data_IF_751082573168
#
_entry.id   IF_751082573168
#
_cell.length_a   1.000
_cell.length_b   1.000
_cell.length_c   1.000
_cell.angle_alpha   90.00
_cell.angle_beta   90.00
_cell.angle_gamma   90.00
#
_symmetry.space_group_name_H-M   'P 1'
#
loop_
_entity.id
_entity.type
_entity.pdbx_description
1 polymer ?
#
# COMPACT_ATOMS: atom_id res chain seq x y z
N UNK A 1 0.40 -12.90 4.25
CA UNK A 1 -0.19 -11.96 3.45
C UNK A 1 0.45 -10.18 3.24
N UNK A 2 1.27 -9.73 2.64
CA UNK A 2 1.53 -8.68 2.92
C UNK A 2 0.56 -7.58 3.69
N UNK A 3 1.03 -6.32 4.19
CA UNK A 3 0.28 -5.50 5.23
C UNK A 3 -0.96 -5.38 4.32
N UNK A 4 -2.14 -4.62 4.35
CA UNK A 4 -3.32 -4.16 4.39
C UNK A 4 -3.21 -3.42 3.31
N UNK A 5 -3.90 -2.82 1.74
CA UNK A 5 -3.80 -1.59 1.48
C UNK A 5 -4.11 -0.56 2.02
N UNK A 6 -3.55 0.55 3.04
CA UNK A 6 -3.97 1.29 3.58
C UNK A 6 -4.12 2.59 2.44
N UNK A 7 -5.42 3.32 2.78
CA UNK A 7 -5.78 4.23 2.26
C UNK A 7 -6.01 5.65 3.27
N UNK A 8 -4.95 6.75 3.22
CA UNK A 8 -5.32 7.68 3.99
C UNK A 8 -6.65 8.44 3.34
N UNK A 9 -8.16 8.83 4.28
CA UNK A 9 -8.47 9.76 3.68
C UNK A 9 -9.09 10.83 5.23
N UNK A 10 -8.91 12.22 4.12
CA UNK A 10 -9.34 13.42 4.92
C UNK A 10 -10.04 14.38 3.99
N UNK A 11 -10.83 15.02 4.98
CA UNK A 11 -11.23 16.20 4.45
C UNK A 11 -10.18 17.84 5.07
N UNK A 12 -9.82 18.21 4.30
CA UNK A 12 -8.57 19.97 5.02
C UNK A 12 -9.51 21.56 4.50
N UNK A 13 -9.12 21.83 5.03
CA UNK A 13 -9.13 23.64 4.31
C UNK A 13 -8.42 23.95 3.54
N UNK A 14 -8.88 25.14 2.71
CA UNK A 14 -7.58 25.82 1.60
C UNK A 14 -5.92 25.20 2.11
N UNK A 15 -6.07 25.60 3.34
CA UNK A 15 -4.88 25.86 4.03
C UNK A 15 -3.91 24.84 4.63
N UNK A 16 -4.95 23.59 4.16
CA UNK A 16 -4.09 21.96 4.60
C UNK A 16 -4.52 21.63 6.24
N UNK A 17 -5.46 22.37 6.84
CA UNK A 17 -5.91 21.64 8.42
C UNK A 17 -7.13 20.82 8.40
N UNK A 18 -7.25 20.15 9.64
CA UNK A 18 -8.12 18.81 9.20
C UNK A 18 -9.02 19.88 10.69
N UNK A 19 -9.35 20.59 11.05
CA UNK A 19 -10.34 21.40 12.54
C UNK A 19 -9.27 23.18 12.80
N UNK A 20 -10.70 23.66 13.21
CA UNK A 20 -9.95 24.35 13.91
C UNK A 20 -9.60 24.41 15.34
N UNK A 21 -8.60 25.18 16.52
CA UNK A 21 -8.84 24.63 17.76
C UNK A 21 -10.10 25.18 18.95
N UNK A 22 -10.82 25.16 17.92
CA UNK A 22 -12.19 25.24 18.99
C UNK A 22 -12.62 23.82 19.72
N UNK A 23 -13.72 23.47 20.40
CA UNK A 23 -13.94 22.27 21.30
C UNK A 23 -14.86 21.75 20.11
N UNK A 24 -15.23 22.36 19.08
CA UNK A 24 -16.53 21.31 18.68
C UNK A 24 -15.98 20.98 17.04
N UNK A 25 -16.22 20.25 16.55
CA UNK A 25 -15.47 19.35 15.08
C UNK A 25 -15.78 20.72 14.15
N UNK A 26 -15.20 21.14 13.52
CA UNK A 26 -15.18 21.86 11.87
C UNK A 26 -15.88 20.87 10.96
N UNK A 27 -16.74 21.23 10.49
CA UNK A 27 -17.62 20.69 9.24
C UNK A 27 -16.82 20.95 8.50
N UNK A 28 -16.27 20.01 7.35
CA UNK A 28 -14.83 20.73 6.30
C UNK A 28 -15.30 20.27 5.21
N UNK A 29 -16.95 19.73 5.23
CA UNK A 29 -17.00 19.19 3.80
C UNK A 29 -18.84 18.55 3.84
N UNK A 30 -19.68 18.60 2.95
CA UNK A 30 -20.79 18.51 2.82
C UNK A 30 -21.40 17.25 3.17
N UNK A 31 -22.96 16.89 2.67
CA UNK A 31 -23.57 15.90 2.38
C UNK A 31 -22.89 15.10 1.94
N UNK A 32 -22.54 15.94 0.50
CA UNK A 32 -22.31 14.53 -0.53
C UNK A 32 -20.87 13.87 -0.56
N UNK A 33 -19.97 14.42 0.25
CA UNK A 33 -19.03 13.92 0.81
C UNK A 33 -19.02 12.97 1.73
N UNK A 34 -20.02 13.64 3.07
CA UNK A 34 -20.55 12.36 3.68
C UNK A 34 -20.60 10.88 3.18
N UNK A 35 -21.70 11.24 2.32
CA UNK A 35 -21.64 9.70 1.77
C UNK A 35 -20.95 9.12 1.02
N UNK A 36 -20.21 9.28 0.55
CA UNK A 36 -18.69 9.30 -0.68
C UNK A 36 -17.79 8.36 0.72
N UNK A 37 -17.95 9.21 1.75
CA UNK A 37 -17.17 8.58 2.74
C UNK A 37 -17.32 7.38 3.59
N UNK A 38 -18.93 7.26 3.75
CA UNK A 38 -19.78 6.32 3.32
C UNK A 38 -19.43 4.97 3.08
N UNK A 39 -19.36 5.43 1.66
CA UNK A 39 -19.33 4.35 0.91
C UNK A 39 -17.49 3.90 0.88
N UNK A 40 -16.78 4.28 1.11
CA UNK A 40 -15.59 4.29 1.39
C UNK A 40 -15.49 3.18 2.80
N UNK A 41 -16.17 3.59 3.78
CA UNK A 41 -15.92 2.97 4.69
C UNK A 41 -16.75 1.53 4.34
N UNK A 42 -17.88 1.61 3.84
CA UNK A 42 -18.32 0.42 3.36
C UNK A 42 -17.50 -0.66 2.78
N UNK A 43 -17.09 -0.29 1.66
CA UNK A 43 -15.92 -0.95 1.00
C UNK A 43 -14.43 -0.80 1.32
N UNK A 44 -14.18 -0.95 2.78
CA UNK A 44 -13.08 -1.23 3.71
C UNK A 44 -13.58 -2.12 4.34
N UNK A 45 -12.38 -3.42 4.80
CA UNK A 45 -12.29 -4.27 5.92
C UNK A 45 -12.36 -3.83 7.44
N UNK A 46 -11.27 -2.26 7.34
CA UNK A 46 -11.22 -2.37 8.82
C UNK A 46 -11.03 -0.54 8.19
N UNK A 47 -11.22 0.38 9.60
CA UNK A 47 -11.62 1.47 9.33
C UNK A 47 -10.37 2.08 10.97
N UNK A 48 -9.08 2.74 10.97
CA UNK A 48 -8.13 3.32 11.85
C UNK A 48 -8.84 4.78 12.13
N UNK A 49 -8.25 5.14 13.32
CA UNK A 49 -8.07 6.46 13.85
C UNK A 49 -7.34 6.02 15.07
N UNK A 50 -6.48 7.55 15.13
CA UNK A 50 -5.19 7.70 16.32
C UNK A 50 -6.27 8.09 17.74
N UNK A 51 -5.39 7.76 18.74
CA UNK A 51 -6.01 7.99 19.91
C UNK A 51 -6.67 9.92 20.01
N UNK A 52 -5.23 10.56 19.65
CA UNK A 52 -6.02 11.54 19.59
C UNK A 52 -7.23 12.15 18.97
N UNK A 53 -7.74 11.60 17.84
CA UNK A 53 -9.02 11.86 16.95
C UNK A 53 -9.83 11.03 18.11
N UNK A 54 -9.46 9.91 18.57
CA UNK A 54 -10.99 9.37 19.61
C UNK A 54 -11.17 10.39 20.78
N UNK A 55 -9.99 11.18 21.22
CA UNK A 55 -10.03 11.61 22.63
C UNK A 55 -11.10 12.93 22.27
N UNK A 56 -10.56 13.18 20.89
CA UNK A 56 -10.96 15.23 20.46
C UNK A 56 -12.32 14.96 20.23
N UNK A 57 -12.71 13.98 19.03
CA UNK A 57 -14.15 14.16 18.34
C UNK A 57 -14.91 12.71 19.09
N UNK A 58 -14.33 12.05 19.74
CA UNK A 58 -15.48 10.54 20.36
C UNK A 58 -16.35 9.91 19.15
N UNK A 59 -15.39 10.02 17.66
CA UNK A 59 -16.74 9.12 16.81
C UNK A 59 -17.13 8.11 17.36
N UNK A 60 -18.35 7.36 16.47
CA UNK A 60 -18.51 5.78 16.38
C UNK A 60 -17.93 5.62 15.31
N UNK A 61 -17.39 6.17 14.37
CA UNK A 61 -17.12 5.20 13.17
C UNK A 61 -17.74 4.19 12.55
N UNK A 62 -18.61 4.27 11.96
CA UNK A 62 -19.66 3.84 12.04
C UNK A 62 -19.98 3.48 9.93
N UNK A 63 -20.56 2.64 9.62
CA UNK A 63 -21.53 2.93 8.11
C UNK A 63 -22.68 3.35 8.52
N UNK A 64 -22.88 4.29 8.16
CA UNK A 64 -24.42 4.97 8.28
C UNK A 64 -25.53 4.14 7.46
N UNK A 65 -25.49 4.23 6.33
CA UNK A 65 -26.62 3.80 5.46
C UNK A 65 -27.21 2.31 5.43
N UNK A 66 -28.01 2.28 6.08
CA UNK A 66 -28.61 1.20 6.31
C UNK A 66 -28.22 0.00 4.84
N UNK A 67 -28.97 0.50 3.45
CA UNK A 67 -28.32 -0.23 2.38
C UNK A 67 -26.96 -0.63 2.26
N UNK A 68 -26.65 0.00 2.65
CA UNK A 68 -24.54 -0.52 2.28
C UNK A 68 -24.44 -1.04 3.53
N UNK A 69 -24.58 -1.11 4.99
CA UNK A 69 -24.79 -2.56 5.64
C UNK A 69 -25.72 -3.25 5.33
N UNK A 70 -26.66 -3.51 4.53
CA UNK A 70 -27.21 -4.71 4.09
C UNK A 70 -26.52 -5.76 2.76
N UNK A 71 -25.95 -4.43 2.09
CA UNK A 71 -24.89 -4.91 1.28
C UNK A 71 -23.87 -5.62 1.38
N UNK A 72 -23.15 -5.17 2.64
CA UNK A 72 -22.22 -5.95 3.66
C UNK A 72 -22.44 -7.25 3.88
N UNK A 73 -23.86 -7.09 4.70
CA UNK A 73 -24.21 -8.35 5.03
C UNK A 73 -24.45 -9.24 3.52
N UNK A 74 -24.77 -9.01 2.58
CA UNK A 74 -25.39 -9.99 2.17
C UNK A 74 -24.29 -10.54 1.31
N UNK A 75 -23.12 -9.76 1.08
CA UNK A 75 -21.84 -10.26 0.50
C UNK A 75 -20.78 -11.44 1.47
N UNK A 76 -21.39 -11.40 3.02
CA UNK A 76 -20.88 -12.19 3.89
C UNK A 76 -19.89 -11.62 4.42
N UNK A 77 -19.79 -10.38 4.64
CA UNK A 77 -18.63 -9.10 5.31
C UNK A 77 -19.90 -9.12 6.53
N UNK A 78 -19.10 -8.57 7.63
CA UNK A 78 -19.37 -8.15 9.03
C UNK A 78 -20.55 -6.85 8.81
N UNK A 79 -21.33 -6.30 9.30
CA UNK A 79 -22.45 -5.05 9.22
C UNK A 79 -21.64 -3.80 8.86
N UNK A 80 -20.26 -3.40 9.96
CA UNK A 80 -19.03 -2.89 9.96
C UNK A 80 -17.64 -3.39 10.26
N UNK A 81 -17.31 -2.44 9.31
CA UNK A 81 -15.82 -2.86 9.62
C UNK A 81 -15.47 -2.97 10.81
N UNK A 82 -13.97 -3.70 10.79
CA UNK A 82 -13.38 -3.81 11.89
C UNK A 82 -12.75 -2.45 12.37
N UNK A 83 -13.28 -1.88 13.45
CA UNK A 83 -12.48 -0.25 14.00
C UNK A 83 -11.40 -0.95 14.69
N UNK A 84 -10.61 0.36 14.35
CA UNK A 84 -8.86 -0.19 14.99
C UNK A 84 -8.69 1.60 15.29
N UNK A 85 -8.19 1.41 16.79
CA UNK A 85 -7.48 2.48 17.17
C UNK A 85 -5.89 1.98 18.28
N UNK A 86 -5.32 3.26 17.94
CA UNK A 86 -3.50 3.06 18.23
C UNK A 86 -3.42 4.13 18.96
N UNK A 87 -3.04 3.58 20.39
CA UNK A 87 -2.39 4.46 21.49
C UNK A 87 -1.37 3.89 22.21
N UNK A 88 0.03 4.77 22.15
CA UNK A 88 1.56 4.29 22.81
C UNK A 88 0.36 3.64 24.38
N UNK A 89 0.31 5.54 24.88
CA UNK A 89 -0.02 6.01 26.39
C UNK A 89 -0.94 4.85 26.80
N UNK A 90 -1.82 4.27 26.32
CA UNK A 90 -2.96 3.75 26.47
C UNK A 90 -4.50 4.64 27.14
N UNK A 91 -4.14 5.89 27.48
CA UNK A 91 -4.57 7.15 28.03
C UNK A 91 -5.81 7.47 27.10
N UNK A 92 -6.76 6.46 27.23
CA UNK A 92 -8.13 6.16 26.71
C UNK A 92 -9.32 6.67 27.31
N UNK A 93 -10.51 7.04 27.38
CA UNK A 93 -11.99 7.28 27.76
C UNK A 93 -12.83 6.06 27.71
N UNK A 94 -12.71 4.87 28.94
CA UNK A 94 -13.21 3.38 29.12
C UNK A 94 -15.37 3.64 28.13
N UNK A 95 -15.48 5.08 28.24
CA UNK A 95 -17.15 5.81 27.73
C UNK A 95 -16.94 6.53 26.70
N UNK A 96 -15.74 6.22 25.86
CA UNK A 96 -15.77 6.80 24.18
C UNK A 96 -17.29 6.21 23.39
N UNK A 97 -17.54 6.69 22.88
CA UNK A 97 -18.68 5.90 22.10
C UNK A 97 -18.50 5.40 20.87
N UNK A 98 -16.84 5.60 20.85
CA UNK A 98 -16.22 4.52 19.74
C UNK A 98 -16.53 2.43 20.97
N UNK A 99 -16.46 2.68 21.62
CA UNK A 99 -16.22 1.48 22.20
C UNK A 99 -17.72 0.68 22.10
N UNK A 100 -18.76 1.36 22.60
CA UNK A 100 -20.48 1.21 22.61
C UNK A 100 -21.14 1.14 21.62
N UNK A 101 -20.65 1.83 20.56
CA UNK A 101 -21.57 1.52 19.26
C UNK A 101 -20.73 0.38 18.19
N UNK A 102 -21.65 -0.40 17.25
CA UNK A 102 -21.47 -1.09 16.53
C UNK A 102 -20.11 -1.77 16.39
N UNK A 103 -20.28 -3.07 15.59
CA UNK A 103 -18.49 -3.57 15.36
C UNK A 103 -17.67 -3.84 16.33
N UNK A 104 -16.85 -5.04 15.42
CA UNK A 104 -15.54 -5.20 16.61
C UNK A 104 -14.73 -4.27 16.83
N UNK A 105 -13.74 -4.42 17.65
CA UNK A 105 -13.02 -3.28 18.23
C UNK A 105 -11.43 -3.72 18.91
N UNK A 106 -10.52 -3.14 18.02
CA UNK A 106 -9.36 -3.93 18.02
C UNK A 106 -8.58 -2.81 18.51
N UNK A 107 -7.95 -2.58 19.48
CA UNK A 107 -7.20 -1.36 19.96
C UNK A 107 -5.77 -2.06 20.20
N UNK A 108 -4.49 -1.56 19.04
CA UNK A 108 -2.74 -1.40 19.40
C UNK A 108 -2.35 -0.37 20.31
N UNK A 109 -1.40 -1.41 21.10
CA UNK A 109 -0.65 -0.37 22.13
C UNK A 109 0.38 -1.10 22.66
N UNK A 110 0.76 -0.34 23.48
CA UNK A 110 2.47 -1.11 24.28
C UNK A 110 2.22 -1.66 25.17
N UNK A 111 2.92 -2.59 26.02
CA UNK A 111 3.06 -3.70 27.19
C UNK A 111 2.25 -2.67 28.25
N UNK A 112 3.06 -1.61 28.21
CA UNK A 112 2.43 -0.54 29.04
C UNK A 112 1.15 -0.04 29.65
N UNK A 113 1.15 0.20 28.06
CA UNK A 113 -0.41 0.53 27.44
C UNK A 113 -1.52 -0.31 27.61
N UNK A 114 -0.88 -1.71 27.50
CA UNK A 114 -1.77 -2.97 27.90
C UNK A 114 -2.19 -2.58 29.56
N UNK A 115 -0.93 -2.90 29.97
CA UNK A 115 -1.46 -2.98 31.55
C UNK A 115 -2.19 -1.75 32.39
N UNK A 116 -1.84 -0.46 31.33
CA UNK A 116 -2.90 0.78 32.29
C UNK A 116 -4.76 -0.14 32.04
N UNK A 117 -4.77 -0.63 30.65
CA UNK A 117 -5.76 -1.05 29.80
C UNK A 117 -6.38 -2.01 30.74
N UNK A 118 -5.99 -2.74 31.66
CA UNK A 118 -6.33 -4.25 32.02
C UNK A 118 -7.28 -3.71 32.58
N UNK A 119 -8.87 -4.66 32.20
CA UNK A 119 -10.21 -4.79 32.71
C UNK A 119 -10.43 -3.11 32.99
N UNK A 120 -10.22 -1.83 32.16
CA UNK A 120 -10.68 -0.71 31.99
C UNK A 120 -11.37 -0.62 30.62
N UNK A 121 -11.51 -1.35 29.62
CA UNK A 121 -12.28 -1.06 28.90
C UNK A 121 -13.08 -2.52 28.49
N UNK A 122 -14.11 -2.31 27.76
CA UNK A 122 -15.37 -3.28 27.59
C UNK A 122 -14.71 -4.42 26.90
N UNK A 123 -15.15 -5.66 27.63
CA UNK A 123 -14.67 -7.20 27.66
C UNK A 123 -14.42 -7.49 26.07
N UNK A 124 -15.13 -6.81 25.20
CA UNK A 124 -15.34 -7.32 23.91
C UNK A 124 -14.20 -6.80 23.08
N UNK A 125 -13.49 -5.64 23.97
CA UNK A 125 -12.32 -4.83 22.93
C UNK A 125 -11.16 -5.41 23.04
N UNK A 126 -10.74 -6.09 21.88
CA UNK A 126 -9.42 -6.70 21.98
C UNK A 126 -8.17 -6.09 22.08
N UNK A 127 -7.35 -6.11 22.55
CA UNK A 127 -6.06 -5.12 23.35
C UNK A 127 -4.52 -5.83 22.78
N UNK A 128 -4.34 -5.21 21.79
CA UNK A 128 -2.92 -5.81 21.22
C UNK A 128 -1.75 -5.37 21.56
N UNK A 129 -0.91 -6.30 22.55
CA UNK A 129 0.14 -5.21 22.75
C UNK A 129 1.62 -5.63 21.68
N UNK A 130 2.44 -4.49 21.28
CA UNK A 130 3.26 -5.00 20.41
C UNK A 130 4.62 -5.10 21.22
N UNK A 131 4.69 -4.85 22.20
CA UNK A 131 6.16 -4.61 23.30
C UNK A 131 6.17 -2.95 23.82
N UNK A 132 7.35 -2.90 23.64
CA UNK A 132 7.61 -1.94 24.31
C UNK A 132 7.46 -0.18 23.39
N UNK A 133 7.37 -0.48 22.29
CA UNK A 133 7.15 0.81 21.36
C UNK A 133 6.28 0.20 20.20
N UNK A 134 5.45 1.23 19.29
CA UNK A 134 4.40 0.97 18.36
C UNK A 134 5.05 0.89 17.12
N UNK A 135 5.05 -0.24 16.55
CA UNK A 135 6.20 0.09 14.95
C UNK A 135 4.53 -0.31 14.08
N UNK A 136 4.22 0.70 13.05
CA UNK A 136 3.30 0.61 12.55
C UNK A 136 3.54 -0.51 11.03
N UNK A 137 4.54 -1.37 10.80
CA UNK A 137 4.79 -2.43 10.26
C UNK A 137 3.85 -3.01 10.78
N UNK A 138 4.30 -4.17 12.10
CA UNK A 138 3.72 -4.84 13.29
C UNK A 138 1.93 -4.66 12.86
N UNK A 139 1.74 -3.42 13.21
CA UNK A 139 0.04 -2.48 13.46
C UNK A 139 -0.35 -3.57 12.16
N UNK A 140 0.13 -3.73 10.73
CA UNK A 140 0.09 -3.98 9.76
C UNK A 140 -0.01 -4.85 9.30
N UNK A 141 0.97 -5.62 9.86
CA UNK A 141 1.19 -6.82 9.34
C UNK A 141 -0.19 -8.27 10.29
N UNK A 142 -0.11 -7.32 11.40
CA UNK A 142 -1.06 -8.09 12.69
C UNK A 142 -2.80 -8.05 11.79
N UNK A 143 -3.00 -7.21 11.27
CA UNK A 143 -4.32 -6.83 10.83
C UNK A 143 -4.32 -7.79 9.63
N UNK A 144 -3.40 -7.58 8.67
CA UNK A 144 -3.32 -8.34 7.28
C UNK A 144 -2.94 -9.63 7.59
N UNK A 145 -2.22 -10.40 8.78
CA UNK A 145 -2.35 -12.28 8.94
C UNK A 145 -3.46 -12.12 10.02
N UNK A 146 -3.59 -11.61 11.33
CA UNK A 146 -3.98 -12.18 11.92
C UNK A 146 -5.71 -11.55 11.96
N UNK A 147 -5.90 -10.64 11.56
CA UNK A 147 -6.88 -10.18 11.34
C UNK A 147 -8.08 -10.39 10.21
N UNK A 148 -7.35 -11.13 8.64
CA UNK A 148 -7.63 -11.15 7.38
C UNK A 148 -7.93 -9.37 6.91
N UNK A 149 -7.62 -8.49 7.62
CA UNK A 149 -7.94 -6.92 6.69
C UNK A 149 -7.13 -6.87 5.29
N UNK A 150 -7.61 -6.65 4.50
CA UNK A 150 -7.15 -6.25 3.09
C UNK A 150 -7.28 -4.84 2.75
N UNK A 151 -7.93 -4.18 2.99
CA UNK A 151 -8.39 -3.09 2.98
C UNK A 151 -8.37 -2.17 4.46
N UNK A 152 -7.14 -0.95 4.61
CA UNK A 152 -7.59 -0.26 5.68
C UNK A 152 -7.85 0.78 5.30
N UNK A 153 -9.07 1.88 5.76
CA UNK A 153 -9.58 3.27 5.63
C UNK A 153 -8.77 4.19 7.26
N UNK A 154 -7.61 5.09 7.39
CA UNK A 154 -6.82 5.65 7.87
C UNK A 154 -8.18 7.21 7.74
N UNK A 155 -9.37 6.92 8.69
CA UNK A 155 -9.66 8.35 8.67
C UNK A 155 -9.10 9.90 9.61
N UNK A 156 -7.73 9.39 10.76
CA UNK A 156 -7.43 10.81 11.96
C UNK A 156 -6.16 10.06 12.44
N UNK A 157 -5.81 11.54 13.05
CA UNK A 157 -4.97 11.56 13.80
C UNK A 157 -4.00 12.10 12.66
N UNK A 158 -3.69 13.77 12.43
CA UNK A 158 -2.42 13.78 11.91
C UNK A 158 -1.18 13.39 11.82
N UNK A 159 -0.85 12.79 13.52
CA UNK A 159 0.35 12.83 13.46
C UNK A 159 0.22 10.88 12.77
N UNK A 160 -0.68 9.83 13.06
CA UNK A 160 -1.08 8.43 12.01
C UNK A 160 -0.60 8.55 10.90
N UNK A 161 -1.89 9.52 9.71
CA UNK A 161 -1.07 10.14 8.29
C UNK A 161 0.31 10.12 8.67
N UNK A 162 0.70 11.26 9.10
CA UNK A 162 2.59 11.61 8.74
C UNK A 162 3.34 10.05 9.54
N UNK A 163 3.10 9.61 9.67
CA UNK A 163 3.77 8.04 10.16
C UNK A 163 3.68 7.24 9.34
N UNK A 164 2.83 7.08 8.76
CA UNK A 164 2.16 5.88 7.86
C UNK A 164 2.61 6.48 6.36
N UNK A 165 2.84 7.91 6.29
CA UNK A 165 3.28 8.59 4.49
C UNK A 165 4.84 8.24 4.90
N UNK A 166 5.52 8.59 6.13
CA UNK A 166 6.89 9.18 6.19
C UNK A 166 7.76 7.51 6.37
N UNK A 167 6.54 6.56 6.33
CA UNK A 167 7.56 5.32 6.06
C UNK A 167 6.99 4.59 5.07
N UNK A 168 6.30 5.07 4.25
CA UNK A 168 6.09 4.59 2.43
C UNK A 168 5.00 3.35 2.81
N UNK A 169 4.06 3.88 3.91
CA UNK A 169 3.13 2.57 3.77
C UNK A 169 1.46 3.13 3.83
N UNK A 170 1.70 4.06 3.25
CA UNK A 170 0.23 4.42 2.67
C UNK A 170 0.14 4.30 0.97
N UNK A 171 -0.74 3.72 0.86
CA UNK A 171 -0.95 2.98 -0.33
C UNK A 171 -1.95 4.13 -1.41
N UNK A 172 -2.56 4.95 -1.05
CA UNK A 172 -3.67 6.06 -1.37
C UNK A 172 -3.84 7.15 -0.48
N UNK A 173 -3.96 8.12 -0.86
CA UNK A 173 -4.02 9.48 -0.38
C UNK A 173 -5.86 10.21 -0.89
N UNK A 174 -6.64 10.13 -0.67
CA UNK A 174 -7.82 10.57 -0.67
C UNK A 174 -8.13 11.82 0.30
N UNK A 175 -7.86 13.02 -0.63
CA UNK A 175 -7.68 14.38 0.20
C UNK A 175 -9.12 15.16 -0.31
N UNK A 176 -9.75 15.63 0.32
CA UNK A 176 -10.78 16.69 0.25
C UNK A 176 -10.64 18.27 0.63
N UNK A 177 -10.57 18.87 -0.20
CA UNK A 177 -10.28 20.56 0.09
C UNK A 177 -11.45 20.94 -0.16
N UNK A 178 -11.86 21.72 1.17
CA UNK A 178 -12.99 22.69 1.69
C UNK A 178 -12.46 23.57 1.12
N UNK A 179 -13.54 24.65 0.53
CA UNK A 179 -13.59 25.68 -0.07
C UNK A 179 -13.65 27.22 1.29
N UNK A 180 -12.95 27.08 2.11
CA UNK A 180 -12.48 28.17 3.78
C UNK A 180 -11.18 27.84 3.97
N UNK A 181 -10.66 28.27 4.64
CA UNK A 181 -9.39 29.07 5.37
C UNK A 181 -9.73 29.01 7.22
N UNK A 182 -8.91 28.33 7.87
CA UNK A 182 -9.28 28.15 9.44
C UNK A 182 -8.20 28.97 9.81
N UNK A 183 -6.25 29.21 8.98
CA UNK A 183 -5.67 30.13 9.77
C UNK A 183 -4.98 29.94 11.03
N UNK A 184 -5.38 29.29 11.72
CA UNK A 184 -5.17 28.85 13.21
C UNK A 184 -3.77 28.44 13.39
N UNK A 185 -2.77 28.64 13.89
CA UNK A 185 -1.45 28.41 13.74
C UNK A 185 -1.41 27.02 14.28
N UNK A 186 -2.50 26.80 15.79
CA UNK A 186 -2.18 25.70 16.55
C UNK A 186 -3.37 24.94 16.24
N UNK A 187 -3.70 24.79 15.02
CA UNK A 187 -4.95 24.12 14.30
C UNK A 187 -4.38 22.75 13.78
N UNK A 188 -5.47 21.62 13.77
CA UNK A 188 -4.26 20.16 13.25
C UNK A 188 -4.13 20.29 11.91
N UNK A 189 -3.23 20.12 11.64
CA UNK A 189 -3.11 19.75 9.87
C UNK A 189 -2.69 18.21 9.91
N UNK A 190 -2.96 17.71 8.61
CA UNK A 190 -3.17 16.39 8.45
C UNK A 190 -2.14 15.81 8.32
N UNK A 191 -0.65 16.63 8.25
CA UNK A 191 0.35 16.10 7.73
C UNK A 191 1.12 17.18 8.87
N UNK A 192 1.80 16.79 9.77
CA UNK A 192 3.44 17.02 10.91
C UNK A 192 4.44 17.15 9.78
N UNK A 193 5.50 18.01 10.84
CA UNK A 193 7.12 17.92 10.54
C UNK A 193 7.49 16.43 10.07
N UNK A 194 8.85 16.64 9.26
CA UNK A 194 9.77 15.58 8.99
C UNK A 194 10.02 15.28 7.90
N UNK A 195 10.76 14.11 7.40
CA UNK A 195 11.30 13.57 6.27
C UNK A 195 10.07 12.84 5.41
N UNK A 196 9.89 13.00 4.48
CA UNK A 196 8.84 12.37 3.36
C UNK A 196 9.57 11.78 2.69
N UNK A 197 9.09 10.92 1.86
CA UNK A 197 9.41 9.87 0.78
C UNK A 197 9.46 11.30 -0.51
N UNK A 198 11.06 10.87 -1.06
CA UNK A 198 11.25 11.94 -2.27
C UNK A 198 10.04 11.56 -3.17
N UNK A 199 10.25 12.64 -3.82
CA UNK A 199 9.47 12.50 -5.47
C UNK A 199 8.46 12.90 -5.21
N UNK A 200 7.44 13.05 -6.78
CA UNK A 200 6.07 13.48 -6.46
C UNK A 200 5.13 12.31 -6.18
N UNK A 201 4.10 12.48 -5.46
CA UNK A 201 3.23 11.48 -5.65
C UNK A 201 2.39 11.53 -6.82
N UNK A 202 1.90 10.37 -7.81
CA UNK A 202 0.87 10.42 -8.90
C UNK A 202 -0.82 11.16 -8.76
N UNK A 203 -1.22 12.00 -9.06
CA UNK A 203 -2.31 12.25 -9.39
C UNK A 203 -3.48 11.43 -9.87
N UNK A 204 -4.11 10.68 -9.66
CA UNK A 204 -4.99 9.37 -10.19
C UNK A 204 -6.30 10.00 -10.27
N UNK A 205 -7.42 10.65 -9.39
CA UNK A 205 -8.75 11.25 -10.28
C UNK A 205 -8.55 12.83 -9.28
N UNK A 206 -9.48 13.79 -9.90
CA UNK A 206 -9.44 14.44 -9.56
C UNK A 206 -11.31 14.81 -9.71
N UNK A 207 -11.99 15.30 -9.15
CA UNK A 207 -13.37 15.70 -9.05
C UNK A 207 -14.27 16.72 -7.72
N UNK A 208 -15.10 16.95 -8.32
CA UNK A 208 -16.13 17.96 -7.55
C UNK A 208 -16.95 16.93 -6.89
N UNK A 209 -17.08 17.43 -5.93
CA UNK A 209 -18.26 16.29 -5.21
C UNK A 209 -18.97 17.39 -4.28
N UNK A 210 -20.02 18.11 -4.22
CA UNK A 210 -20.75 19.69 -3.94
C UNK A 210 -19.78 20.61 -4.33
N UNK A 211 -19.75 21.12 -3.01
CA UNK A 211 -18.78 22.61 -3.54
C UNK A 211 -17.52 22.21 -2.79
N UNK A 212 -17.02 21.01 -2.69
CA UNK A 212 -15.24 20.20 -2.10
C UNK A 212 -14.80 19.62 -3.59
N UNK A 213 -13.87 19.86 -3.31
CA UNK A 213 -13.10 19.29 -4.42
C UNK A 213 -12.03 18.01 -3.70
N UNK A 214 -12.13 16.50 -4.58
CA UNK A 214 -11.78 14.93 -4.21
C UNK A 214 -10.16 15.18 -5.15
N UNK A 215 -8.96 14.80 -4.43
CA UNK A 215 -7.99 14.69 -4.93
C UNK A 215 -7.60 12.92 -4.52
N UNK A 216 -7.01 12.47 -5.73
CA UNK A 216 -6.69 11.36 -4.84
C UNK A 216 -5.46 10.90 -5.86
N UNK A 217 -4.10 10.68 -4.48
CA UNK A 217 -2.77 10.62 -4.93
C UNK A 217 -2.50 9.13 -4.63
N UNK A 218 -1.47 8.72 -4.89
CA UNK A 218 -0.95 7.42 -5.37
C UNK A 218 0.76 7.44 -5.18
N UNK A 219 1.26 6.83 -4.05
CA UNK A 219 3.21 6.77 -4.10
C UNK A 219 3.52 6.80 -5.28
N UNK A 220 4.83 7.40 -6.02
CA UNK A 220 5.94 6.61 -6.85
C UNK A 220 7.25 6.42 -6.51
N UNK A 221 7.79 6.97 -5.79
CA UNK A 221 9.20 6.82 -4.74
C UNK A 221 9.44 4.93 -4.64
N UNK A 222 9.87 4.56 -5.44
CA UNK A 222 9.74 3.13 -4.91
C UNK A 222 10.90 3.09 -2.92
N UNK A 223 10.74 2.22 -2.63
CA UNK A 223 11.53 1.53 -1.15
C UNK A 223 12.92 1.71 -1.12
N UNK A 224 13.25 1.48 -0.25
CA UNK A 224 14.66 1.53 0.14
C UNK A 224 14.93 -0.16 0.93
N UNK A 225 15.85 -0.75 0.40
CA UNK A 225 16.65 -1.89 0.95
C UNK A 225 15.50 -2.70 0.64
N UNK A 226 15.17 -4.30 1.58
CA UNK A 226 14.45 -5.23 1.42
C UNK A 226 13.07 -5.12 1.79
N UNK A 227 12.53 -4.08 2.53
CA UNK A 227 11.03 -3.92 2.41
C UNK A 227 10.28 -3.51 1.61
N UNK A 228 9.20 -3.69 1.44
CA UNK A 228 8.48 -3.54 0.49
C UNK A 228 7.99 -2.17 1.34
N UNK A 229 7.07 -1.34 0.07
CA UNK A 229 6.53 0.35 -0.04
C UNK A 229 5.44 0.21 -0.73
N UNK A 230 4.26 1.18 -0.21
CA UNK A 230 3.65 1.26 -0.95
C UNK A 230 3.55 1.84 -2.65
N UNK A 231 4.83 2.09 -3.11
CA UNK A 231 5.18 2.37 -4.16
C UNK A 231 5.55 1.23 -4.70
N UNK A 232 5.87 0.09 -4.37
CA UNK A 232 6.34 -1.23 -5.15
C UNK A 232 5.05 -2.04 -5.79
N UNK A 233 4.12 -2.38 -4.23
CA UNK A 233 3.14 -2.80 -5.41
C UNK A 233 2.73 -1.99 -6.79
N UNK A 234 2.37 -0.70 -6.58
CA UNK A 234 1.51 0.05 -7.97
C UNK A 234 2.95 -0.39 -9.02
N UNK A 235 4.06 -0.34 -8.99
CA UNK A 235 4.89 -0.18 -9.77
C UNK A 235 4.99 -2.32 -10.39
N UNK A 236 4.94 -2.70 -9.37
CA UNK A 236 4.86 -4.64 -9.87
C UNK A 236 3.34 -4.60 -10.41
N UNK A 237 2.31 -3.76 -10.38
CA UNK A 237 1.04 -3.93 -10.98
C UNK A 237 1.42 -3.33 -12.56
N UNK A 238 2.02 -2.29 -12.69
CA UNK A 238 2.45 -2.42 -14.06
C UNK A 238 3.49 -3.34 -14.81
N UNK A 239 4.30 -3.49 -14.35
CA UNK A 239 4.99 -4.67 -14.74
C UNK A 239 4.26 -5.66 -15.26
N UNK A 240 2.90 -6.21 -14.47
CA UNK A 240 2.11 -7.23 -14.72
C UNK A 240 1.19 -6.94 -16.10
N UNK A 241 0.44 -5.99 -15.66
CA UNK A 241 -0.12 -5.11 -16.57
C UNK A 241 1.00 -5.26 -17.46
N UNK A 242 2.24 -5.01 -17.93
CA UNK A 242 2.59 -5.25 -19.34
C UNK A 242 3.23 -6.69 -19.51
N UNK A 243 2.91 -7.74 -18.89
CA UNK A 243 2.84 -9.21 -19.15
C UNK A 243 1.67 -9.08 -20.16
N UNK A 244 0.98 -8.66 -19.75
CA UNK A 244 -0.87 -8.77 -20.85
C UNK A 244 -0.27 -8.60 -22.18
N UNK A 245 0.48 -7.48 -22.35
CA UNK A 245 0.95 -7.16 -23.80
C UNK A 245 1.57 -7.88 -24.90
N UNK A 246 2.25 -9.08 -23.83
CA UNK A 246 3.14 -10.25 -24.66
C UNK A 246 2.87 -10.75 -25.67
N UNK A 247 3.06 -10.84 -26.73
CA UNK A 247 2.53 -11.80 -27.98
C UNK A 247 2.75 -13.31 -27.28
N UNK A 248 1.57 -14.02 -27.47
CA UNK A 248 1.48 -15.45 -27.10
C UNK A 248 2.78 -15.89 -27.75
N UNK A 249 3.00 -16.92 -26.72
CA UNK A 249 4.33 -18.02 -26.46
C UNK A 249 3.78 -19.29 -26.39
N UNK A 250 4.53 -20.86 -26.71
CA UNK A 250 4.48 -21.86 -26.01
C UNK A 250 5.42 -22.52 -25.20
N UNK A 251 6.56 -21.71 -25.17
CA UNK A 251 7.76 -22.22 -24.85
C UNK A 251 8.87 -20.90 -24.28
N UNK A 252 8.27 -20.26 -23.63
CA UNK A 252 8.46 -18.67 -23.18
C UNK A 252 7.27 -17.89 -22.53
N UNK A 253 7.75 -17.78 -20.86
CA UNK A 253 7.00 -17.12 -19.99
C UNK A 253 6.55 -15.69 -20.69
N UNK A 254 5.39 -14.88 -20.40
CA UNK A 254 5.31 -13.39 -20.76
C UNK A 254 5.05 -12.77 -19.07
N UNK A 255 6.46 -12.01 -19.64
CA UNK A 255 6.69 -11.04 -18.52
C UNK A 255 6.86 -9.39 -18.40
N UNK A 256 6.64 -8.85 -17.93
CA UNK A 256 6.79 -6.99 -17.75
C UNK A 256 7.68 -6.92 -16.88
N UNK A 257 8.84 -5.82 -17.39
CA UNK A 257 9.27 -4.86 -16.57
C UNK A 257 9.08 -4.02 -16.38
N UNK A 258 9.87 -2.83 -15.69
CA UNK A 258 9.97 -1.60 -15.21
C UNK A 258 11.09 -1.36 -14.29
N UNK A 259 11.62 -0.04 -14.76
CA UNK A 259 13.23 0.89 -13.89
C UNK A 259 12.86 2.06 -13.47
N UNK A 260 12.47 2.32 -12.45
CA UNK A 260 11.98 3.56 -11.74
C UNK A 260 13.23 4.21 -10.96
N UNK A 261 13.62 5.12 -10.90
CA UNK A 261 14.47 5.97 -10.08
C UNK A 261 14.22 5.85 -8.92
N UNK A 262 14.72 6.65 -8.08
CA UNK A 262 14.13 6.93 -6.64
C UNK A 262 13.67 7.69 -6.03
N UNK A 263 13.31 8.80 -7.09
CA UNK A 263 12.16 9.97 -6.82
C UNK A 263 11.07 9.58 -7.64
N UNK A 264 10.78 8.41 -8.32
CA UNK A 264 9.49 7.78 -9.02
C UNK A 264 9.43 7.83 -10.55
N UNK A 265 10.41 8.46 -11.04
CA UNK A 265 10.59 8.68 -12.08
C UNK A 265 10.64 7.35 -13.00
N UNK A 266 9.90 6.88 -13.73
CA UNK A 266 9.72 5.71 -14.57
C UNK A 266 11.10 5.99 -15.80
N UNK A 267 12.04 5.34 -15.62
CA UNK A 267 13.44 5.29 -16.43
C UNK A 267 13.06 4.90 -17.59
N UNK A 268 12.30 3.33 -17.31
CA UNK A 268 11.91 2.86 -18.95
C UNK A 268 11.19 1.71 -18.55
N UNK A 269 10.69 0.70 -19.71
CA UNK A 269 9.60 -0.36 -19.22
C UNK A 269 9.76 -1.21 -20.20
N UNK A 270 9.76 -2.34 -20.16
CA UNK A 270 9.93 -3.37 -21.14
C UNK A 270 9.00 -5.13 -21.22
N UNK A 271 8.70 -5.60 -22.05
CA UNK A 271 7.75 -6.93 -22.13
C UNK A 271 8.24 -8.01 -22.71
N UNK A 272 8.40 -8.96 -22.62
CA UNK A 272 8.99 -10.14 -23.11
C UNK A 272 8.66 -10.21 -24.46
N UNK A 273 9.45 -10.47 -25.50
CA UNK A 273 9.33 -10.51 -26.98
C UNK A 273 8.89 -9.17 -27.50
N UNK A 274 9.26 -7.88 -26.83
CA UNK A 274 8.80 -6.55 -27.54
C UNK A 274 9.37 -6.26 -28.48
N UNK A 275 8.60 -5.54 -29.80
CA UNK A 275 9.31 -5.11 -30.89
C UNK A 275 9.71 -6.61 -32.25
N UNK A 276 9.47 -7.57 -31.66
CA UNK A 276 8.88 -8.54 -32.35
C UNK A 276 10.43 -9.41 -31.77
N UNK A 277 11.22 -9.52 -31.09
CA UNK A 277 12.37 -10.12 -31.09
C UNK A 277 11.51 -11.32 -30.26
N UNK A 278 12.01 -12.75 -30.62
CA UNK A 278 11.28 -13.67 -30.37
C UNK A 278 11.85 -14.12 -29.06
N UNK A 279 12.63 -13.68 -28.83
CA UNK A 279 13.75 -14.17 -27.36
C UNK A 279 14.11 -13.31 -26.53
N UNK A 280 13.81 -11.57 -26.62
CA UNK A 280 13.92 -10.60 -26.07
C UNK A 280 12.85 -10.80 -24.35
N UNK A 281 13.95 -10.59 -23.66
CA UNK A 281 13.58 -10.78 -21.85
C UNK A 281 12.54 -9.59 -21.59
N UNK A 282 11.78 -9.13 -20.65
CA UNK A 282 11.50 -8.06 -20.63
C UNK A 282 12.15 -7.46 -19.41
N UNK A 283 13.24 -7.42 -18.94
CA UNK A 283 14.15 -6.76 -17.90
C UNK A 283 15.20 -6.35 -19.40
N UNK A 284 15.45 -7.13 -20.21
CA UNK A 284 16.62 -6.78 -20.89
C UNK A 284 16.21 -5.64 -21.95
N UNK A 285 14.84 -6.10 -22.51
CA UNK A 285 14.21 -5.14 -23.44
C UNK A 285 13.94 -3.45 -22.40
N UNK A 286 13.80 -3.72 -21.09
CA UNK A 286 13.74 -2.35 -20.47
C UNK A 286 15.19 -2.02 -20.00
N UNK A 287 15.92 -2.79 -20.01
CA UNK A 287 17.49 -2.16 -19.49
C UNK A 287 18.19 -1.61 -21.11
N UNK A 288 17.77 -2.32 -22.03
CA UNK A 288 18.43 -1.75 -23.70
C UNK A 288 18.32 -0.13 -23.83
N UNK A 289 17.36 0.24 -23.68
CA UNK A 289 16.38 1.51 -23.74
C UNK A 289 16.65 2.78 -22.41
N UNK A 290 18.16 2.31 -21.98
CA UNK A 290 18.91 3.61 -21.41
C UNK A 290 20.58 3.69 -21.44
N UNK A 291 20.62 4.21 -21.10
CA UNK A 291 22.32 4.82 -20.80
C UNK A 291 22.47 4.40 -19.71
N UNK A 292 23.38 3.01 -20.44
CA UNK A 292 24.42 2.78 -19.17
C UNK A 292 25.05 3.52 -18.09
N UNK A 293 25.58 4.80 -18.99
CA UNK A 293 25.79 5.95 -18.38
C UNK A 293 24.67 6.99 -17.10
N UNK A 294 23.57 6.16 -17.05
CA UNK A 294 22.34 7.02 -16.18
C UNK A 294 22.75 7.09 -14.90
N UNK A 295 23.62 7.74 -14.33
CA UNK A 295 23.58 7.78 -13.26
C UNK A 295 22.29 7.35 -12.21
N UNK A 296 21.46 7.86 -12.56
CA UNK A 296 20.12 7.52 -11.58
C UNK A 296 20.17 5.99 -11.47
N UNK A 297 20.83 5.10 -12.64
CA UNK A 297 20.39 3.73 -12.15
C UNK A 297 21.20 3.18 -11.24
N UNK A 298 22.25 3.54 -10.59
CA UNK A 298 22.97 3.24 -8.93
C UNK A 298 22.18 3.00 -7.95
N UNK A 299 21.05 3.68 -8.53
CA UNK A 299 19.32 4.73 -6.73
C UNK A 299 18.19 3.26 -7.83
N UNK A 300 18.27 2.62 -8.95
CA UNK A 300 16.75 2.46 -9.37
C UNK A 300 16.21 1.20 -8.85
N UNK A 301 15.42 1.16 -8.50
CA UNK A 301 14.76 -0.15 -8.58
C UNK A 301 13.97 -0.27 -9.94
N UNK A 302 14.19 -2.12 -10.23
CA UNK A 302 13.66 -3.07 -11.26
C UNK A 302 12.70 -3.77 -10.64
N UNK A 303 11.30 -3.26 -11.80
CA UNK A 303 10.24 -4.16 -10.52
C UNK A 303 10.03 -5.54 -12.12
N UNK A 304 9.87 -6.48 -11.39
CA UNK A 304 9.36 -7.39 -12.67
C UNK A 304 8.32 -8.60 -12.36
N UNK A 305 7.07 -9.19 -13.37
CA UNK A 305 6.25 -10.04 -12.75
C UNK A 305 6.77 -11.12 -12.56
N UNK A 306 7.81 -11.81 -13.16
CA UNK A 306 8.64 -12.81 -12.98
C UNK A 306 9.95 -12.82 -12.58
N UNK A 307 10.63 -13.37 -11.17
CA UNK A 307 12.21 -13.90 -10.94
C UNK A 307 13.40 -13.15 -12.48
N UNK A 308 13.77 -12.69 -12.16
CA UNK A 308 14.84 -12.34 -13.62
C UNK A 308 15.70 -13.59 -13.44
N UNK A 309 15.96 -14.39 -15.08
CA UNK A 309 16.23 -15.54 -14.78
C UNK A 309 17.74 -15.58 -14.84
N UNK A 310 18.17 -16.79 -14.23
CA UNK A 310 19.91 -16.96 -13.56
C UNK A 310 20.60 -17.50 -14.39
N UNK A 311 19.92 -18.05 -15.80
CA UNK A 311 20.59 -18.74 -16.66
C UNK A 311 19.43 -18.87 -17.59
N UNK A 312 19.86 -18.50 -19.16
CA UNK A 312 18.81 -18.72 -20.39
C UNK A 312 19.74 -19.28 -21.69
N UNK A 313 19.37 -19.94 -22.61
CA UNK A 313 20.14 -20.65 -22.75
C UNK A 313 20.00 -19.47 -24.39
N UNK A 314 19.48 -18.71 -24.86
CA UNK A 314 18.73 -17.96 -25.93
C UNK A 314 20.15 -16.80 -26.13
N UNK A 315 20.53 -16.00 -24.78
CA UNK A 315 21.59 -15.34 -25.40
C UNK A 315 22.76 -15.56 -23.78
N UNK A 316 23.90 -14.77 -24.69
CA UNK A 316 25.25 -15.26 -23.55
C UNK A 316 24.67 -14.52 -22.05
N UNK A 317 24.43 -13.63 -21.91
CA UNK A 317 23.83 -13.01 -20.26
C UNK A 317 22.35 -13.14 -20.07
N UNK A 318 22.17 -13.57 -18.62
CA UNK A 318 20.91 -13.17 -18.30
C UNK A 318 20.67 -12.33 -17.44
N UNK A 319 19.31 -12.36 -17.31
CA UNK A 319 18.18 -10.81 -17.23
C UNK A 319 19.08 -10.84 -15.68
N UNK A 320 19.36 -11.47 -14.49
CA UNK A 320 19.86 -10.95 -13.23
C UNK A 320 21.71 -10.31 -13.35
N UNK A 321 21.62 -11.08 -14.46
CA UNK A 321 23.47 -10.22 -14.91
C UNK A 321 23.54 -9.07 -15.43
N UNK A 322 22.46 -8.84 -16.28
CA UNK A 322 22.50 -7.53 -17.33
C UNK A 322 21.59 -6.73 -15.88
N UNK A 323 20.59 -7.00 -15.09
CA UNK A 323 20.70 -5.70 -13.68
C UNK A 323 21.85 -5.34 -12.88
N UNK A 324 22.56 -6.67 -12.68
CA UNK A 324 24.39 -6.01 -12.02
C UNK A 324 24.96 -5.54 -12.46
N UNK A 325 25.15 -5.72 -13.86
CA UNK A 325 26.04 -4.83 -14.64
C UNK A 325 25.32 -3.23 -14.92
N UNK A 326 23.91 -3.08 -15.54
CA UNK A 326 23.89 -1.81 -15.20
C UNK A 326 24.10 -1.01 -14.07
N UNK A 327 24.08 -1.45 -12.46
CA UNK A 327 24.71 -0.91 -11.70
C UNK A 327 22.97 -1.24 -10.68
N UNK A 328 21.94 -1.63 -10.94
CA UNK A 328 21.01 -1.60 -9.99
C UNK A 328 21.10 -2.25 -8.95
N UNK A 329 20.63 -2.01 -8.06
CA UNK A 329 20.86 -2.49 -6.41
C UNK A 329 19.46 -2.55 -6.19
N UNK A 330 18.35 -3.09 -6.09
CA UNK A 330 17.06 -3.31 -5.75
C UNK A 330 16.40 -4.05 -6.95
N UNK A 331 15.52 -5.53 -6.70
CA UNK A 331 14.57 -5.63 -7.08
C UNK A 331 13.26 -6.16 -6.93
N UNK A 332 12.08 -5.84 -7.25
CA UNK A 332 11.47 -6.12 -6.64
C UNK A 332 10.49 -7.41 -7.71
N UNK A 333 10.31 -8.27 -7.08
CA UNK A 333 9.43 -9.47 -7.83
C UNK A 333 7.96 -9.89 -7.39
N UNK A 334 6.70 -10.15 -8.51
CA UNK A 334 5.46 -10.93 -8.05
C UNK A 334 5.67 -12.67 -7.59
N UNK A 335 6.15 -13.30 -8.79
CA UNK A 335 6.24 -14.92 -8.52
C UNK A 335 7.67 -15.34 -9.08
N UNK A 336 8.29 -16.63 -8.59
CA UNK A 336 9.41 -16.98 -8.43
C UNK A 336 9.45 -17.88 -9.21
N UNK A 337 10.48 -17.95 -10.35
CA UNK A 337 10.68 -18.95 -11.97
C UNK A 337 10.79 -20.20 -11.37
N UNK A 338 9.10 -21.19 -11.74
CA UNK A 338 8.92 -22.30 -11.61
C UNK A 338 9.51 -23.43 -12.21
N UNK A 339 10.19 -24.41 -12.36
CA UNK A 339 10.88 -25.41 -12.56
C UNK A 339 10.45 -25.76 -13.78
N UNK A 340 9.30 -25.07 -14.41
CA UNK A 340 8.70 -25.20 -15.98
C UNK A 340 9.48 -25.17 -17.27
N UNK A 341 10.39 -24.70 -17.26
CA UNK A 341 11.31 -24.47 -17.86
C UNK A 341 13.04 -24.70 -18.02
N UNK A 342 13.15 -24.21 -16.74
CA UNK A 342 14.71 -24.33 -16.06
C UNK A 342 14.96 -24.92 -15.17
N UNK A 343 15.31 -25.97 -14.34
CA UNK A 343 15.08 -26.73 -12.90
C UNK A 343 15.93 -26.18 -12.32
N UNK A 344 15.18 -25.26 -10.88
CA UNK A 344 16.35 -25.24 -10.25
C UNK A 344 17.00 -23.45 -10.50
N UNK A 345 16.00 -22.61 -11.31
CA UNK A 345 16.63 -21.53 -11.47
C UNK A 345 16.29 -20.52 -10.13
N UNK A 346 17.62 -20.23 -9.53
CA UNK A 346 17.34 -18.67 -8.72
C UNK A 346 18.43 -17.75 -9.45
N UNK A 347 17.55 -16.71 -9.56
CA UNK A 347 17.85 -15.47 -10.70
C UNK A 347 18.00 -14.67 -8.72
N UNK A 348 17.05 -14.87 -7.88
CA UNK A 348 16.99 -14.03 -6.57
C UNK A 348 18.06 -14.16 -5.71
N UNK A 349 18.73 -15.50 -5.55
CA UNK A 349 19.84 -15.78 -4.86
C UNK A 349 21.17 -15.00 -5.64
N UNK A 350 21.79 -14.85 -7.15
CA UNK A 350 22.36 -14.58 -7.63
C UNK A 350 22.36 -13.21 -7.63
N UNK A 351 21.17 -12.43 -7.37
CA UNK A 351 21.05 -10.29 -7.43
C UNK A 351 21.40 -10.45 -5.46
N UNK A 352 20.47 -11.47 -4.75
CA UNK A 352 21.23 -11.13 -3.38
C UNK A 352 22.60 -11.56 -3.00
N UNK A 353 23.32 -12.67 -3.46
CA UNK A 353 24.33 -12.77 -3.73
C UNK A 353 25.70 -11.51 -4.08
N UNK A 354 25.58 -10.86 -5.45
CA UNK A 354 25.68 -9.49 -5.87
C UNK A 354 25.56 -7.91 -5.05
N UNK A 355 24.90 -8.30 -3.91
CA UNK A 355 24.64 -7.26 -2.93
C UNK A 355 23.34 -6.36 -3.51
N UNK A 356 22.51 -7.24 -4.53
CA UNK A 356 21.11 -6.41 -4.99
C UNK A 356 19.97 -6.90 -3.74
N UNK A 357 19.42 -5.69 -2.92
CA UNK A 357 17.78 -6.15 -2.32
C UNK A 357 17.03 -6.69 -3.08
N UNK A 358 16.83 -7.76 -3.03
CA UNK A 358 15.54 -8.63 -3.45
C UNK A 358 14.33 -8.89 -2.54
N UNK A 359 13.08 -8.18 -2.76
CA UNK A 359 11.42 -8.02 -2.73
C UNK A 359 11.01 -8.42 -3.39
N UNK A 360 10.45 -9.69 -2.70
CA UNK A 360 8.97 -10.68 -3.27
C UNK A 360 7.85 -10.27 -2.23
N UNK A 361 6.92 -9.78 -3.74
CA UNK A 361 5.16 -9.58 -3.52
C UNK A 361 4.36 -10.48 -3.53
N UNK A 362 4.15 -11.93 -3.00
CA UNK A 362 3.69 -13.33 -3.48
C UNK A 362 2.18 -12.59 -3.68
N UNK A 363 1.29 -11.31 -3.00
CA UNK A 363 0.14 -10.98 -3.52
C UNK A 363 0.05 -11.18 -4.61
N UNK A 364 1.23 -10.28 -5.80
CA UNK A 364 0.94 -10.57 -6.80
C UNK A 364 0.70 -11.62 -8.23
N UNK A 365 1.41 -12.34 -7.68
CA UNK A 365 1.98 -14.22 -7.96
C UNK A 365 0.34 -14.74 -8.95
N UNK A 366 -0.50 -14.61 -8.87
CA UNK A 366 -1.84 -14.97 -9.22
C UNK A 366 -2.02 -13.87 -10.62
N UNK A 367 -1.46 -12.48 -10.45
CA UNK A 367 -1.42 -11.42 -11.36
C UNK A 367 -0.52 -12.05 -12.43
N UNK A 368 0.44 -12.25 -11.85
CA UNK A 368 1.52 -12.19 -12.89
C UNK A 368 1.47 -13.66 -13.51
N UNK A 369 0.80 -15.02 -13.02
CA UNK A 369 0.30 -16.10 -13.88
C UNK A 369 -0.60 -15.96 -14.79
N UNK A 370 -1.95 -15.19 -14.38
CA UNK A 370 -2.60 -15.02 -15.55
C UNK A 370 -2.28 -15.17 -17.05
N UNK A 371 -1.52 -13.89 -17.66
CA UNK A 371 -1.07 -14.12 -19.34
C UNK A 371 -0.47 -15.78 -19.08
N UNK A 372 0.06 -16.27 -18.24
CA UNK A 372 0.62 -17.60 -18.58
C UNK A 372 0.19 -18.94 -18.37
N UNK A 373 -1.06 -18.66 -17.87
CA UNK A 373 -1.67 -19.71 -17.74
C UNK A 373 -2.12 -20.45 -18.25
N UNK A 374 -1.66 -20.66 -19.44
CA UNK A 374 -1.43 -21.94 -20.83
C UNK A 374 -0.36 -22.49 -20.51
N UNK A 375 0.72 -21.91 -19.83
CA UNK A 375 1.85 -23.05 -20.02
C UNK A 375 2.04 -23.43 -18.51
N UNK A 376 1.03 -23.05 -17.83
CA UNK A 376 0.95 -23.95 -16.19
C UNK A 376 0.27 -25.34 -15.96
N UNK A 377 1.00 -26.18 -15.56
CA UNK A 377 0.12 -27.37 -15.26
C UNK A 377 -1.08 -27.01 -14.40
N UNK A 378 -2.19 -27.90 -14.64
CA UNK A 378 -3.46 -27.83 -14.10
C UNK A 378 -3.28 -27.42 -12.69
N UNK A 379 -4.01 -26.19 -11.81
CA UNK A 379 -3.65 -26.38 -10.35
C UNK A 379 -3.51 -27.69 -9.75
N UNK A 380 -3.34 -28.23 -8.62
CA UNK A 380 -3.66 -29.74 -8.09
C UNK A 380 -4.88 -29.45 -7.44
N UNK A 381 -6.06 -29.84 -7.78
CA UNK A 381 -7.62 -29.89 -6.80
C UNK A 381 -7.17 -30.25 -5.47
N UNK A 382 -7.31 -28.98 -4.48
CA UNK A 382 -7.09 -29.55 -3.14
C UNK A 382 -8.28 -29.92 -2.75
#
# INVERSE_FOLDING_TARGET
MAHPYVLLSAAVSLDGFLDDTGPERLLLSGPEDFDRVDEVRAGSDAILIGAGTLRIDNPRLLVYSPERRAARLAAGLPEYPLKVTVSASGDLDPQARFWHTGGAKTLYTTDKGARRLRGVLPADVEVVALGPDVEWRDVLDHLGDVKGVRRLMVEGGGSVHTRLLQQGLADEVQLVVAPLFVGEPDAPRMFGHGVYPPGRMRLVETRAVGDVVLMRYVPTAPGTGRLASAADRRWLEVACELADRCPPSQTAFSVGAVVVAADGTELARGHSREGGDPVVHAEEAALAKLDPADPRLASATVYSSLEPCARRASRPAPCSRLIIDAGVRRVVTAWREPDTFVASADGNAVLAAAGVDVVLLPEYEGRAKAPNAHLLPPAARS
#
